data_IF_922127919881
#
_entry.id   IF_922127919881
#
_cell.length_a   1.000
_cell.length_b   1.000
_cell.length_c   1.000
_cell.angle_alpha   90.00
_cell.angle_beta   90.00
_cell.angle_gamma   90.00
#
_symmetry.space_group_name_H-M   'P 1'
#
loop_
_entity.id
_entity.type
_entity.pdbx_description
1 polymer ?
#
# COMPACT_ATOMS: atom_id res chain seq x y z
N UNK A 1 -20.36 -0.11 6.73
CA UNK A 1 -19.86 1.21 6.43
C UNK A 1 -20.59 1.76 4.83
N UNK A 2 -20.20 2.53 4.48
CA UNK A 2 -20.52 3.15 3.17
C UNK A 2 -19.61 2.22 2.45
N UNK A 3 -20.46 1.71 1.22
CA UNK A 3 -19.50 1.09 0.52
C UNK A 3 -18.92 1.58 -0.25
N UNK A 4 -17.77 2.08 -0.72
CA UNK A 4 -16.73 3.33 -1.25
C UNK A 4 -16.22 2.76 -2.58
N UNK A 5 -16.10 3.10 -3.26
CA UNK A 5 -15.46 2.40 -4.89
C UNK A 5 -13.85 2.56 -4.56
N UNK A 6 -13.18 1.75 -4.99
CA UNK A 6 -11.42 1.70 -5.32
C UNK A 6 -11.25 1.79 -6.39
N UNK A 7 -10.44 2.47 -6.89
CA UNK A 7 -8.66 2.00 -8.14
C UNK A 7 -7.84 1.58 -7.44
N UNK A 8 -7.06 0.71 -8.51
CA UNK A 8 -5.64 0.26 -7.95
C UNK A 8 -4.79 1.15 -9.27
N UNK A 9 -3.37 1.35 -8.18
CA UNK A 9 -2.40 1.94 -9.05
C UNK A 9 -1.50 1.57 -8.76
N UNK A 10 -0.05 1.74 -9.59
CA UNK A 10 0.91 0.78 -9.32
C UNK A 10 1.86 1.86 -9.74
N UNK A 11 3.45 1.75 -8.68
CA UNK A 11 4.32 2.69 -8.86
C UNK A 11 5.07 2.50 -9.71
N UNK A 12 5.11 1.84 -10.90
CA UNK A 12 6.06 1.91 -11.69
C UNK A 12 5.06 2.86 -12.99
N UNK A 13 4.11 2.97 -12.81
CA UNK A 13 3.07 3.41 -13.98
C UNK A 13 1.66 4.66 -13.31
N UNK A 14 1.40 4.55 -11.96
CA UNK A 14 0.77 5.60 -11.42
C UNK A 14 1.26 6.47 -11.54
N UNK A 15 0.68 7.89 -10.82
CA UNK A 15 0.63 9.24 -10.54
C UNK A 15 1.89 9.25 -9.64
N UNK A 16 3.00 9.59 -9.65
CA UNK A 16 4.01 9.87 -8.27
C UNK A 16 3.42 10.39 -7.83
N UNK A 17 2.89 11.40 -7.62
CA UNK A 17 1.97 12.44 -6.54
C UNK A 17 1.68 11.85 -5.02
N UNK A 18 0.71 10.97 -5.63
CA UNK A 18 0.44 9.56 -5.10
C UNK A 18 1.27 8.88 -4.13
N UNK A 19 2.28 8.18 -4.88
CA UNK A 19 3.33 7.25 -4.28
C UNK A 19 4.06 8.01 -3.17
N UNK A 20 4.86 9.43 -3.52
CA UNK A 20 5.33 10.16 -2.95
C UNK A 20 4.91 10.52 -1.37
N UNK A 21 3.35 10.93 -1.56
CA UNK A 21 2.61 11.01 -0.44
C UNK A 21 2.53 10.10 0.50
N UNK A 22 2.33 8.56 0.17
CA UNK A 22 2.09 7.73 0.86
C UNK A 22 3.54 7.23 1.25
N UNK A 23 4.61 7.26 0.67
CA UNK A 23 5.68 7.51 1.29
C UNK A 23 5.97 7.91 2.50
N UNK A 24 5.79 9.63 2.38
CA UNK A 24 5.79 9.92 3.36
C UNK A 24 5.09 10.07 4.67
N UNK A 25 3.78 9.81 4.47
CA UNK A 25 2.68 9.28 5.62
C UNK A 25 3.12 8.03 6.23
N UNK A 26 4.21 6.98 5.34
CA UNK A 26 4.63 6.04 6.49
C UNK A 26 6.22 6.00 6.88
N UNK A 27 6.59 7.49 6.62
CA UNK A 27 7.99 7.44 6.61
C UNK A 27 8.57 7.40 8.26
N UNK A 28 7.69 7.46 8.90
CA UNK A 28 7.84 7.26 10.02
C UNK A 28 7.09 5.98 10.90
N UNK A 29 6.64 5.33 10.03
CA UNK A 29 5.96 3.92 10.68
C UNK A 29 7.42 2.88 10.85
N UNK A 30 7.32 2.34 12.16
CA UNK A 30 8.76 1.32 12.42
C UNK A 30 7.76 0.23 12.35
N UNK A 31 6.77 0.16 13.24
CA UNK A 31 5.80 -1.57 13.71
C UNK A 31 4.96 -1.21 12.76
N UNK A 32 4.07 -2.34 12.35
CA UNK A 32 3.28 -2.47 11.90
C UNK A 32 1.93 -3.40 12.92
N UNK A 33 0.91 -2.69 12.77
CA UNK A 33 0.05 -3.33 13.71
C UNK A 33 -0.89 -4.58 13.38
N UNK A 34 -0.82 -5.71 14.02
CA UNK A 34 -1.56 -6.63 13.51
C UNK A 34 -3.01 -6.61 14.67
N UNK A 35 -4.30 -7.09 13.64
CA UNK A 35 -5.00 -7.09 14.50
C UNK A 35 -5.35 -8.42 14.97
N UNK A 36 -5.42 -8.57 16.39
CA UNK A 36 -5.44 -10.26 16.37
C UNK A 36 -7.15 -11.18 16.19
N UNK A 37 -7.80 -10.46 15.86
CA UNK A 37 -8.73 -11.23 15.31
C UNK A 37 -8.80 -11.68 13.62
N UNK A 38 -7.78 -10.85 12.96
CA UNK A 38 -7.46 -11.57 11.76
C UNK A 38 -6.43 -12.22 11.13
N UNK A 39 -5.55 -12.69 12.33
CA UNK A 39 -4.60 -13.32 12.48
C UNK A 39 -5.28 -15.07 12.62
N UNK A 40 -7.03 -14.87 12.61
CA UNK A 40 -7.52 -16.13 13.12
C UNK A 40 -8.26 -16.84 11.73
N UNK A 41 -8.97 -15.67 11.19
CA UNK A 41 -10.21 -16.04 10.30
C UNK A 41 -9.80 -15.87 8.64
N UNK A 42 -8.52 -15.11 8.31
CA UNK A 42 -8.72 -14.82 6.80
C UNK A 42 -7.18 -14.69 6.16
N UNK A 43 -7.02 -15.96 5.58
CA UNK A 43 -6.30 -15.83 4.58
C UNK A 43 -4.76 -15.58 4.19
N UNK A 44 -4.14 -15.63 5.24
CA UNK A 44 -2.48 -15.31 5.55
C UNK A 44 -1.85 -16.39 4.80
N UNK A 45 -1.03 -16.16 4.31
CA UNK A 45 0.01 -17.40 3.95
C UNK A 45 0.26 -18.36 5.95
N UNK A 46 -0.04 -19.20 5.39
CA UNK A 46 0.36 -20.28 6.53
C UNK A 46 1.83 -19.93 7.81
N UNK A 47 2.52 -19.79 6.65
CA UNK A 47 4.19 -19.77 7.05
C UNK A 47 4.50 -18.77 6.90
N UNK A 48 4.40 -17.28 6.84
CA UNK A 48 4.37 -15.93 6.91
C UNK A 48 4.88 -15.66 8.00
N UNK A 49 6.74 -14.86 7.71
CA UNK A 49 7.61 -14.85 9.00
C UNK A 49 6.75 -13.75 9.68
N UNK A 50 5.87 -13.42 10.48
CA UNK A 50 5.06 -12.29 10.70
C UNK A 50 5.82 -11.24 11.89
N UNK A 51 6.62 -12.23 12.86
CA UNK A 51 7.24 -10.90 13.45
C UNK A 51 8.43 -9.88 12.77
N UNK A 52 8.77 -10.55 11.74
CA UNK A 52 9.85 -10.08 10.37
C UNK A 52 9.01 -8.76 9.87
N UNK A 53 7.72 -9.45 9.40
CA UNK A 53 6.96 -8.49 8.92
C UNK A 53 6.18 -7.47 9.54
N UNK A 54 6.27 -7.28 10.50
CA UNK A 54 6.14 -6.32 11.45
C UNK A 54 6.98 -5.10 11.46
N UNK A 55 8.26 -5.37 11.31
CA UNK A 55 9.49 -4.42 11.81
C UNK A 55 9.52 -3.57 10.44
N UNK A 56 8.75 -3.27 9.72
CA UNK A 56 8.18 -2.10 8.63
C UNK A 56 9.53 -1.28 8.74
N UNK A 57 10.09 -1.00 7.21
CA UNK A 57 11.26 0.10 6.62
C UNK A 57 10.63 0.20 5.82
N UNK A 58 10.15 2.09 5.48
CA UNK A 58 9.96 2.39 4.26
C UNK A 58 10.86 2.84 3.13
N UNK A 59 11.93 2.83 3.69
CA UNK A 59 13.26 2.78 3.00
C UNK A 59 13.47 1.74 2.55
N UNK A 60 13.57 0.65 3.07
CA UNK A 60 14.06 -0.92 2.55
C UNK A 60 12.72 -1.74 1.86
N UNK A 61 11.66 -1.18 2.90
CA UNK A 61 10.82 -1.90 1.61
C UNK A 61 10.27 -1.03 0.38
N UNK A 62 10.17 -2.03 -0.61
CA UNK A 62 8.87 -1.72 -2.01
C UNK A 62 7.76 -0.99 -1.87
N UNK A 63 7.22 -0.06 -2.09
CA UNK A 63 6.12 0.30 -2.47
C UNK A 63 5.36 0.06 -3.77
N UNK A 64 4.82 -1.06 -4.14
CA UNK A 64 4.12 -1.89 -4.93
C UNK A 64 2.81 -0.88 -5.85
N UNK A 65 1.78 -1.17 -5.20
CA UNK A 65 0.64 -0.80 -5.56
C UNK A 65 0.13 0.21 -4.39
N UNK A 66 -0.86 1.12 -5.17
CA UNK A 66 -1.68 1.82 -3.80
C UNK A 66 -3.16 1.62 -3.91
N UNK A 67 -4.08 1.48 -3.28
CA UNK A 67 -5.60 1.34 -3.58
C UNK A 67 -6.08 2.69 -3.14
N UNK A 68 -6.95 3.56 -3.96
CA UNK A 68 -7.32 4.95 -3.60
C UNK A 68 -9.00 4.90 -3.78
N UNK A 69 -9.94 5.87 -3.30
CA UNK A 69 -11.05 6.01 -3.08
C UNK A 69 -11.44 6.64 -4.33
N UNK A 70 -11.99 6.07 -5.37
CA UNK A 70 -12.71 7.25 -6.39
C UNK A 70 -13.43 8.58 -6.33
N UNK A 71 -14.31 8.61 -5.29
CA UNK A 71 -14.43 9.24 -4.89
C UNK A 71 -13.71 10.74 -4.23
N UNK A 72 -12.75 10.38 -4.01
CA UNK A 72 -11.84 11.26 -3.03
C UNK A 72 -10.80 11.53 -3.33
N UNK A 73 -9.98 10.49 -4.28
CA UNK A 73 -8.53 10.90 -4.33
C UNK A 73 -7.56 10.48 -3.36
N UNK A 74 -8.24 9.93 -2.10
CA UNK A 74 -7.39 9.22 -1.01
C UNK A 74 -6.94 7.98 -1.04
N UNK A 75 -6.07 7.46 -0.76
CA UNK A 75 -5.27 6.01 -0.56
C UNK A 75 -5.63 5.77 0.43
N UNK A 76 -5.79 4.21 0.60
CA UNK A 76 -6.79 3.48 1.82
C UNK A 76 -6.00 2.27 2.01
N UNK A 77 -5.34 1.88 1.13
CA UNK A 77 -4.60 0.60 1.15
C UNK A 77 -2.75 1.04 0.52
N UNK A 78 -2.03 0.38 1.17
CA UNK A 78 -0.71 -0.02 -0.17
C UNK A 78 -0.39 -1.22 0.05
N UNK A 79 0.08 -1.89 -0.64
CA UNK A 79 0.66 -3.29 -1.09
C UNK A 79 2.60 -2.72 -1.24
N UNK A 80 3.50 -3.35 -0.28
CA UNK A 80 4.55 -3.42 -0.25
C UNK A 80 5.65 -4.48 -0.38
N UNK A 81 6.36 -4.93 -0.89
CA UNK A 81 7.20 -5.68 -1.05
C UNK A 81 8.41 -5.70 -0.39
N UNK A 82 8.94 -7.18 0.57
CA UNK A 82 10.07 -7.45 1.20
C UNK A 82 11.01 -8.64 1.03
N UNK A 83 11.92 -8.64 1.01
CA UNK A 83 12.92 -10.12 1.00
C UNK A 83 13.20 -10.66 2.09
N UNK A 84 12.91 -11.48 3.24
CA UNK A 84 12.95 -11.70 3.82
C UNK A 84 13.42 -13.84 3.57
N UNK A 85 14.55 -13.68 4.40
CA UNK A 85 15.11 -14.85 4.21
C UNK A 85 15.38 -15.53 3.03
N UNK A 86 15.55 -14.85 1.57
CA UNK A 86 15.43 -14.85 0.13
C UNK A 86 14.24 -15.30 -0.48
N UNK A 87 12.83 -14.64 0.12
CA UNK A 87 11.42 -15.36 0.50
C UNK A 87 11.06 -14.02 -0.22
N UNK A 88 10.40 -13.73 -1.50
CA UNK A 88 9.78 -12.16 -1.50
C UNK A 88 7.96 -12.08 -0.70
N UNK A 89 7.48 -11.48 -0.07
CA UNK A 89 6.64 -11.12 0.79
C UNK A 89 5.93 -10.00 0.49
N UNK A 90 4.42 -9.98 -0.05
CA UNK A 90 3.52 -8.48 0.04
C UNK A 90 2.67 -8.76 0.93
N UNK A 91 2.49 -7.09 1.10
CA UNK A 91 2.18 -7.14 3.00
C UNK A 91 0.93 -5.86 2.70
N UNK A 92 0.04 -6.07 2.13
CA UNK A 92 -1.05 -5.16 2.09
C UNK A 92 -1.53 -4.03 3.81
N UNK A 93 -1.06 -3.03 3.54
CA UNK A 93 -0.97 -1.37 5.43
C UNK A 93 -2.13 -1.14 4.49
N UNK A 94 -3.44 -1.15 5.75
CA UNK A 94 -4.20 -0.43 5.28
C UNK A 94 -4.23 0.83 6.42
N UNK A 95 -5.03 1.43 7.14
CA UNK A 95 -5.44 2.78 7.94
C UNK A 95 -4.75 2.09 9.21
N UNK A 96 -4.09 3.43 10.11
CA UNK A 96 -3.15 3.14 11.16
C UNK A 96 -2.07 2.20 11.53
N UNK A 97 -0.97 1.71 10.22
CA UNK A 97 -0.71 1.09 9.68
C UNK A 97 -0.76 -0.89 10.31
N UNK A 98 -2.19 -0.61 9.73
CA UNK A 98 -2.24 -2.42 10.20
C UNK A 98 -2.17 -3.40 8.92
N UNK A 99 -1.69 -4.17 9.03
CA UNK A 99 -1.59 -5.52 8.20
C UNK A 99 -2.69 -5.98 8.25
N UNK A 100 -3.41 -5.68 6.88
CA UNK A 100 -4.25 -6.37 6.07
C UNK A 100 -4.25 -7.93 6.02
N UNK A 101 -3.63 -8.45 4.71
CA UNK A 101 -3.31 -9.40 3.99
C UNK A 101 -1.63 -9.39 4.08
N UNK A 102 -1.16 -10.76 4.24
CA UNK A 102 0.33 -10.88 3.55
C UNK A 102 -0.10 -12.30 2.34
N UNK A 103 1.23 -11.94 1.53
CA UNK A 103 1.49 -12.64 0.17
C UNK A 103 2.46 -13.43 0.01
N UNK A 104 2.69 -14.64 -0.04
CA UNK A 104 3.37 -15.54 -0.62
C UNK A 104 3.90 -15.04 -2.20
N UNK A 105 4.83 -13.56 -2.66
CA UNK A 105 5.16 -14.01 -3.99
C UNK A 105 6.25 -14.30 -4.83
N UNK A 106 5.90 -14.67 -6.25
CA UNK A 106 6.91 -15.55 -6.80
C UNK A 106 8.09 -13.63 -6.99
N UNK A 107 9.49 -14.25 -7.10
CA UNK A 107 10.65 -13.22 -6.77
C UNK A 107 10.38 -12.28 -7.95
N UNK A 108 10.16 -10.86 -8.16
CA UNK A 108 10.29 -9.58 -9.20
C UNK A 108 8.87 -9.79 -9.57
N UNK A 109 7.72 -9.95 -9.05
CA UNK A 109 6.52 -10.02 -9.66
C UNK A 109 6.19 -8.36 -9.85
N UNK A 110 5.65 -7.91 -10.80
CA UNK A 110 5.90 -6.56 -10.92
C UNK A 110 4.38 -5.56 -10.53
N UNK A 111 3.28 -6.21 -10.06
CA UNK A 111 1.80 -5.89 -9.81
C UNK A 111 1.16 -5.16 -10.88
N UNK A 112 1.12 -5.98 -11.84
CA UNK A 112 0.97 -4.90 -13.20
C UNK A 112 -0.49 -5.50 -13.62
N UNK A 113 -1.24 -5.89 -12.78
CA UNK A 113 -2.98 -6.74 -13.45
C UNK A 113 -3.49 -5.68 -14.14
N UNK A 114 -4.56 -6.07 -14.96
CA UNK A 114 -5.49 -5.17 -16.05
C UNK A 114 -6.35 -4.51 -15.40
N UNK A 115 -6.63 -4.53 -14.20
CA UNK A 115 -7.41 -3.60 -12.74
C UNK A 115 -6.30 -2.65 -12.81
N UNK A 116 -5.37 -1.85 -13.24
CA UNK A 116 -4.34 -1.45 -13.00
C UNK A 116 -4.80 -0.01 -13.60
N UNK A 117 -5.12 1.19 -12.95
CA UNK A 117 -5.12 2.70 -13.79
C UNK A 117 -3.92 2.92 -14.51
N UNK A 118 -3.94 3.22 -14.94
CA UNK A 118 -2.24 3.80 -15.93
C UNK A 118 -2.65 5.18 -16.81
N UNK A 119 -3.83 6.02 -16.75
CA UNK A 119 -3.68 7.03 -17.35
C UNK A 119 -5.69 7.74 -17.13
N UNK A 120 -6.03 8.81 -17.64
CA UNK A 120 -7.55 8.99 -17.78
C UNK A 120 -8.20 9.80 -16.78
N UNK A 121 -9.07 10.42 -16.42
CA UNK A 121 -9.51 11.32 -15.89
C UNK A 121 -9.22 11.36 -14.42
N UNK A 122 -9.84 9.76 -13.88
CA UNK A 122 -9.50 9.49 -12.85
C UNK A 122 -7.89 9.41 -12.33
N UNK A 123 -6.91 8.91 -13.23
CA UNK A 123 -5.43 9.50 -12.87
C UNK A 123 -5.05 10.86 -12.57
N UNK A 124 -5.59 11.70 -13.14
CA UNK A 124 -5.31 13.15 -13.14
C UNK A 124 -5.68 13.77 -11.81
N UNK A 125 -7.19 13.35 -11.99
CA UNK A 125 -7.83 13.61 -10.47
C UNK A 125 -6.92 13.43 -9.34
N UNK A 126 -6.37 11.74 -8.79
CA UNK A 126 -5.84 11.03 -7.70
C UNK A 126 -4.38 11.80 -7.99
N UNK A 127 -3.68 12.34 -9.04
CA UNK A 127 -2.43 13.29 -8.89
C UNK A 127 -2.69 14.24 -8.46
N UNK A 128 -3.54 15.46 -9.07
CA UNK A 128 -4.28 16.33 -8.57
C UNK A 128 -4.09 16.52 -7.14
N UNK A 129 -5.31 15.38 -6.37
CA UNK A 129 -5.59 15.38 -4.83
C UNK A 129 -4.50 15.28 -4.02
N UNK A 130 -3.49 14.26 -4.29
CA UNK A 130 -2.36 13.95 -3.78
C UNK A 130 -1.24 14.90 -3.81
N UNK A 131 -1.26 15.64 -4.40
CA UNK A 131 -0.47 16.93 -4.61
C UNK A 131 -1.01 17.82 -4.13
N UNK A 132 -2.16 18.09 -3.99
CA UNK A 132 -2.56 19.65 -2.86
C UNK A 132 -2.58 18.78 -1.25
N UNK A 133 -2.84 17.46 -1.17
CA UNK A 133 -2.75 16.72 0.24
C UNK A 133 -1.34 16.80 0.75
N UNK A 134 -0.70 16.63 -0.36
CA UNK A 134 0.79 16.59 0.37
C UNK A 134 1.70 17.68 0.61
N UNK A 135 1.14 19.04 -0.04
CA UNK A 135 1.65 20.15 0.06
C UNK A 135 1.01 20.39 1.78
N UNK A 136 -0.33 20.35 1.91
CA UNK A 136 -1.35 20.44 3.05
C UNK A 136 0.02 20.08 4.16
N UNK A 137 0.09 18.29 3.98
CA UNK A 137 0.63 17.65 5.21
C UNK A 137 2.07 17.91 5.48
N UNK A 138 2.33 19.20 4.76
CA UNK A 138 3.95 20.09 4.96
C UNK A 138 3.97 20.85 5.51
N UNK A 139 2.55 21.73 5.68
CA UNK A 139 2.29 22.67 6.77
C UNK A 139 2.05 22.77 7.45
N UNK A 140 1.56 21.40 8.19
CA UNK A 140 1.17 20.94 9.83
C UNK A 140 2.51 20.25 10.36
#
# INVERSE_FOLDING_TARGET
MPKFTTARFNALTGPPELFERVRFKMQDVRVLKTHARHVQDRGYERDAPFDKLQDFDPDRWRLMTVEVRTDKGKFVNSAWSVDVDGQEWWVVIGFDSTMKTVIRAARGKLALGADIVRSGELYDFVASVNRQLMFDDRLT
#
